data_IF_191244445162
#
_entry.id   IF_191244445162
#
_cell.length_a   1.000
_cell.length_b   1.000
_cell.length_c   1.000
_cell.angle_alpha   90.00
_cell.angle_beta   90.00
_cell.angle_gamma   90.00
#
_symmetry.space_group_name_H-M   'P 1'
#
loop_
_entity.id
_entity.type
_entity.pdbx_description
1 polymer ?
#
# COMPACT_ATOMS: atom_id res chain seq x y z
N UNK A 1 15.72 11.40 -23.59
CA UNK A 1 15.25 12.28 -22.34
C UNK A 1 14.97 11.40 -20.89
N UNK A 2 15.42 12.47 -19.52
CA UNK A 2 15.05 11.77 -17.98
C UNK A 2 13.54 11.06 -18.50
N UNK A 3 13.37 10.13 -17.99
CA UNK A 3 11.50 9.45 -17.38
C UNK A 3 11.22 10.54 -15.79
N UNK A 4 12.88 10.98 -15.34
CA UNK A 4 12.66 11.42 -13.81
C UNK A 4 12.38 13.33 -13.80
N UNK A 5 11.41 13.51 -13.28
CA UNK A 5 11.44 15.20 -13.04
C UNK A 5 11.87 15.50 -11.43
N UNK A 6 12.45 16.69 -11.71
CA UNK A 6 13.23 17.01 -10.06
C UNK A 6 12.56 18.40 -10.40
N UNK A 7 11.42 19.30 -10.43
CA UNK A 7 10.75 20.34 -10.71
C UNK A 7 9.28 20.01 -10.39
N UNK A 8 8.55 20.28 -9.57
CA UNK A 8 7.03 20.75 -9.84
C UNK A 8 6.78 20.87 -11.37
N UNK A 9 5.98 19.96 -12.17
CA UNK A 9 5.17 20.48 -13.48
C UNK A 9 4.08 21.11 -13.54
N UNK A 10 4.10 22.73 -12.88
CA UNK A 10 3.13 23.84 -13.09
C UNK A 10 2.30 23.73 -14.06
N UNK A 11 1.14 24.01 -14.41
CA UNK A 11 0.08 24.16 -15.35
C UNK A 11 -0.20 22.63 -16.01
N UNK A 12 0.11 21.17 -15.46
CA UNK A 12 0.30 19.84 -16.11
C UNK A 12 -0.39 19.15 -14.88
N UNK A 13 -1.16 18.12 -15.25
CA UNK A 13 -2.04 16.92 -14.57
C UNK A 13 -1.04 15.99 -14.00
N UNK A 14 -0.60 16.12 -13.03
CA UNK A 14 0.04 14.76 -11.83
C UNK A 14 -0.61 14.23 -11.26
N UNK A 15 -0.66 12.68 -11.63
CA UNK A 15 -1.21 11.75 -11.02
C UNK A 15 -0.46 11.45 -9.82
N UNK A 16 -1.29 11.00 -8.70
CA UNK A 16 -0.65 10.83 -6.99
C UNK A 16 -1.25 9.45 -6.52
N UNK A 17 -0.63 8.74 -6.40
CA UNK A 17 -0.76 7.17 -5.48
C UNK A 17 -1.51 7.57 -4.10
N UNK A 18 -2.60 7.90 -3.98
CA UNK A 18 -3.41 8.70 -2.81
C UNK A 18 -3.79 7.56 -1.74
N UNK A 19 -3.26 7.23 -0.69
CA UNK A 19 -3.21 6.76 0.57
C UNK A 19 -4.63 7.47 1.26
N UNK A 20 -4.13 8.93 1.46
CA UNK A 20 -5.18 9.36 2.11
C UNK A 20 -4.67 9.73 3.51
N UNK A 21 -3.16 9.08 3.64
CA UNK A 21 -2.11 9.84 5.09
C UNK A 21 -1.74 10.93 4.77
N UNK A 22 -1.00 11.66 5.78
CA UNK A 22 -0.62 12.57 5.85
C UNK A 22 0.34 13.08 4.30
N UNK A 23 1.41 12.46 4.52
CA UNK A 23 2.39 12.10 3.30
C UNK A 23 1.61 12.69 1.79
N UNK A 24 0.46 12.20 1.75
CA UNK A 24 0.05 12.27 0.12
C UNK A 24 -1.22 13.24 0.35
N UNK A 25 -1.49 13.94 1.27
CA UNK A 25 -2.30 14.45 1.91
C UNK A 25 -2.12 15.55 1.40
N UNK A 26 -0.62 16.34 1.74
CA UNK A 26 -0.49 17.46 2.11
C UNK A 26 0.55 17.57 0.73
N UNK A 27 0.84 16.76 -0.10
CA UNK A 27 1.55 16.91 -1.50
C UNK A 27 0.30 17.12 -2.60
N UNK A 28 -0.71 16.77 -2.34
CA UNK A 28 -1.81 16.97 -3.14
C UNK A 28 -1.83 18.59 -3.01
N UNK A 29 -2.36 18.46 -1.52
CA UNK A 29 -2.52 20.62 -1.38
C UNK A 29 -1.19 21.40 -1.62
N UNK A 30 0.42 20.82 -1.30
CA UNK A 30 1.25 21.84 -2.29
C UNK A 30 0.95 21.86 -3.39
N UNK A 31 0.54 20.72 -4.04
CA UNK A 31 0.96 20.79 -5.72
C UNK A 31 0.10 21.74 -6.41
N UNK A 32 -1.29 21.97 -5.24
CA UNK A 32 -2.35 22.65 -5.86
C UNK A 32 -1.60 24.09 -5.81
N UNK A 33 -1.63 24.56 -4.55
CA UNK A 33 -0.76 25.68 -4.01
C UNK A 33 0.19 26.11 -4.99
N UNK A 34 0.75 25.25 -5.50
CA UNK A 34 2.34 26.19 -6.65
C UNK A 34 1.68 25.60 -8.18
N UNK A 35 0.53 25.68 -8.20
CA UNK A 35 -0.22 25.46 -9.89
C UNK A 35 0.24 24.76 -10.85
N UNK A 36 0.29 22.80 -10.27
CA UNK A 36 -0.13 22.05 -10.50
C UNK A 36 -1.21 21.61 -10.64
N UNK A 37 -1.64 20.61 -11.37
CA UNK A 37 -2.95 20.02 -11.16
C UNK A 37 -3.07 18.56 -10.80
N UNK A 38 -3.13 18.42 -9.58
CA UNK A 38 -3.48 17.00 -8.96
C UNK A 38 -4.56 15.64 -8.97
N UNK A 39 -4.48 15.09 -9.58
CA UNK A 39 -5.07 14.33 -9.89
C UNK A 39 -4.92 12.53 -9.20
N UNK A 40 -6.02 11.92 -8.09
CA UNK A 40 -5.50 11.40 -6.83
C UNK A 40 -6.27 9.91 -7.71
N UNK A 41 -5.12 8.96 -7.53
CA UNK A 41 -6.04 7.68 -7.17
C UNK A 41 -5.49 6.67 -6.59
N UNK A 42 -6.40 6.15 -5.99
CA UNK A 42 -6.64 5.14 -4.60
C UNK A 42 -7.27 3.88 -5.11
N UNK A 43 -5.80 3.12 -4.65
CA UNK A 43 -6.14 1.97 -4.77
C UNK A 43 -6.94 0.92 -3.55
N UNK A 44 -7.98 0.53 -4.07
CA UNK A 44 -8.76 -0.37 -3.41
C UNK A 44 -7.76 -2.11 -3.35
N UNK A 45 -7.35 -2.26 -2.25
CA UNK A 45 -6.44 -3.48 -1.90
C UNK A 45 -6.85 -4.32 -0.89
N UNK A 46 -8.03 -4.70 -0.50
CA UNK A 46 -8.87 -4.94 0.59
C UNK A 46 -7.78 -4.85 1.92
N UNK A 47 -7.38 -3.66 2.10
CA UNK A 47 -6.36 -3.59 3.32
C UNK A 47 -7.53 -3.22 4.65
N UNK A 48 -6.40 -3.70 5.78
CA UNK A 48 -7.27 -3.89 7.27
C UNK A 48 -6.97 -2.35 7.82
N UNK A 49 -6.15 -1.88 7.55
CA UNK A 49 -5.79 -0.63 8.07
C UNK A 49 -6.46 0.61 7.46
N UNK A 50 -7.28 0.81 6.71
CA UNK A 50 -7.96 1.80 6.47
C UNK A 50 -9.71 1.01 6.23
N UNK A 51 -10.18 1.15 7.29
CA UNK A 51 -11.81 0.87 6.97
C UNK A 51 -12.90 1.71 6.59
N UNK A 52 -12.62 2.93 5.82
CA UNK A 52 -13.15 3.73 4.91
C UNK A 52 -12.66 4.21 3.85
N UNK A 53 -12.19 3.33 2.78
CA UNK A 53 -11.61 3.32 1.80
C UNK A 53 -12.38 4.53 0.99
N UNK A 54 -13.75 3.80 0.64
CA UNK A 54 -14.83 4.87 -0.08
C UNK A 54 -14.83 6.18 0.18
N UNK A 55 -14.33 6.62 1.29
CA UNK A 55 -14.45 7.84 1.63
C UNK A 55 -13.14 8.80 0.93
N UNK A 56 -12.31 7.61 0.74
CA UNK A 56 -10.64 8.41 0.31
C UNK A 56 -11.04 9.03 -0.77
N UNK A 57 -11.66 9.19 -1.79
CA UNK A 57 -11.75 10.31 -3.23
C UNK A 57 -11.66 11.83 -2.73
N UNK A 58 -13.34 11.52 -1.37
CA UNK A 58 -13.80 12.58 -0.94
C UNK A 58 -12.91 13.54 -0.16
N UNK A 59 -12.01 12.63 0.60
CA UNK A 59 -10.84 13.74 1.49
C UNK A 59 -9.83 14.11 0.27
N UNK A 60 -9.56 13.06 -0.14
CA UNK A 60 -8.42 13.83 -1.47
C UNK A 60 -9.55 15.63 -2.21
N UNK A 61 -10.32 15.47 -2.50
CA UNK A 61 -11.29 16.61 -3.30
C UNK A 61 -10.56 17.89 -1.77
N UNK A 62 -11.26 17.72 -0.88
CA UNK A 62 -10.67 18.58 0.26
C UNK A 62 -9.68 19.24 0.04
N UNK A 63 -8.05 18.08 -0.44
CA UNK A 63 -7.18 19.16 -1.07
C UNK A 63 -6.48 19.68 -1.79
N UNK A 64 -8.07 19.88 -2.98
CA UNK A 64 -8.14 20.13 -4.15
C UNK A 64 -7.27 19.41 -5.32
N UNK A 65 -8.09 18.16 -4.91
CA UNK A 65 -7.69 17.20 -6.44
C UNK A 65 -8.50 17.51 -7.58
N UNK A 66 -7.97 17.96 -8.64
CA UNK A 66 -9.10 17.83 -9.68
C UNK A 66 -9.75 16.69 -10.07
N UNK A 67 -9.05 15.27 -10.36
CA UNK A 67 -9.64 14.29 -10.48
C UNK A 67 -9.48 13.13 -9.01
N UNK A 68 -10.57 12.28 -8.73
CA UNK A 68 -10.23 11.84 -6.94
C UNK A 68 -11.07 10.11 -7.62
N UNK A 69 -9.83 9.22 -7.77
CA UNK A 69 -10.90 7.81 -7.99
C UNK A 69 -10.59 7.04 -7.04
N UNK A 70 -11.75 6.05 -7.02
CA UNK A 70 -10.93 4.88 -6.35
C UNK A 70 -10.94 3.63 -7.79
N UNK A 71 -9.65 3.07 -7.48
CA UNK A 71 -9.76 2.13 -8.44
C UNK A 71 -9.30 0.71 -7.33
N UNK A 72 -10.75 -0.30 -8.40
CA UNK A 72 -10.86 -1.63 -7.29
C UNK A 72 -9.29 -2.55 -7.93
N UNK A 73 -8.34 -2.74 -6.87
CA UNK A 73 -7.64 -3.54 -6.87
C UNK A 73 -7.44 -5.10 -6.79
N UNK A 74 -8.31 -5.31 -6.25
CA UNK A 74 -8.52 -6.81 -4.92
C UNK A 74 -8.51 -7.63 -6.05
N UNK A 75 -9.24 -8.10 -6.99
CA UNK A 75 -9.35 -9.17 -8.06
C UNK A 75 -7.63 -9.48 -8.47
N UNK A 76 -7.48 -8.22 -9.43
CA UNK A 76 -5.96 -8.16 -9.95
C UNK A 76 -5.11 -8.80 -8.77
N UNK A 77 -4.36 -8.37 -7.32
CA UNK A 77 -4.03 -8.40 -6.88
C UNK A 77 -4.27 -9.78 -5.93
N UNK A 78 -5.43 -10.45 -6.00
CA UNK A 78 -5.92 -12.16 -5.30
C UNK A 78 -5.25 -12.90 -6.70
N UNK A 79 -5.24 -12.72 -8.05
CA UNK A 79 -4.75 -13.46 -9.28
C UNK A 79 -3.38 -13.55 -9.11
N UNK A 80 -2.49 -12.40 -8.72
CA UNK A 80 -1.44 -12.65 -8.44
C UNK A 80 -0.73 -13.20 -7.61
N UNK A 81 -1.34 -13.14 -6.13
CA UNK A 81 -1.16 -13.80 -5.02
C UNK A 81 -1.40 -15.35 -5.48
N UNK A 82 -2.25 -15.89 -6.02
CA UNK A 82 -2.78 -16.98 -6.61
C UNK A 82 -1.46 -17.75 -7.09
N UNK A 83 -0.90 -16.84 -8.28
CA UNK A 83 -0.52 -17.18 -9.12
C UNK A 83 1.13 -17.51 -8.49
N UNK A 84 1.70 -16.11 -7.82
CA UNK A 84 2.85 -16.60 -6.58
C UNK A 84 2.59 -17.70 -5.72
N UNK A 85 1.89 -17.93 -5.38
CA UNK A 85 1.83 -19.44 -4.69
C UNK A 85 1.79 -20.82 -5.32
N UNK A 86 1.07 -20.67 -6.38
CA UNK A 86 1.36 -21.99 -7.48
C UNK A 86 2.25 -21.73 -8.15
N UNK A 87 3.70 -21.36 -7.73
CA UNK A 87 5.01 -21.22 -8.29
C UNK A 87 5.66 -21.00 -6.96
N UNK A 88 5.21 -20.89 -5.82
CA UNK A 88 6.27 -21.16 -4.62
C UNK A 88 7.21 -19.56 -4.80
N UNK A 89 6.79 -18.36 -5.52
CA UNK A 89 7.72 -17.22 -5.85
C UNK A 89 7.93 -16.53 -3.88
N UNK A 90 8.38 -17.00 -3.30
CA UNK A 90 8.35 -17.06 -2.29
C UNK A 90 10.26 -17.36 -1.68
N UNK A 91 11.09 -16.29 -1.74
CA UNK A 91 12.19 -16.37 -1.40
C UNK A 91 12.85 -16.04 -0.16
N UNK A 92 12.10 -14.87 0.63
CA UNK A 92 12.64 -14.81 2.25
C UNK A 92 11.72 -15.87 3.04
N UNK A 93 12.99 -16.33 3.62
CA UNK A 93 12.43 -17.25 4.95
C UNK A 93 13.13 -17.35 6.21
N UNK A 94 12.78 -18.00 7.12
CA UNK A 94 13.82 -18.07 8.56
C UNK A 94 13.58 -19.35 8.63
N UNK A 95 14.36 -20.36 9.08
CA UNK A 95 13.79 -22.08 9.37
C UNK A 95 12.46 -22.48 8.84
N UNK A 96 12.07 -21.93 7.72
CA UNK A 96 11.42 -22.59 6.79
C UNK A 96 9.99 -21.74 7.01
N UNK A 97 9.95 -20.43 7.56
CA UNK A 97 8.70 -19.41 7.73
C UNK A 97 8.93 -18.84 6.68
N UNK A 98 8.10 -18.63 5.98
CA UNK A 98 8.27 -17.60 4.56
C UNK A 98 7.35 -16.57 4.64
N UNK A 99 8.01 -15.16 4.26
CA UNK A 99 7.46 -13.85 3.81
C UNK A 99 6.92 -14.38 2.58
N UNK A 100 5.76 -14.27 2.37
CA UNK A 100 4.51 -14.55 1.07
C UNK A 100 5.06 -12.98 0.16
N UNK A 101 5.89 -12.66 0.26
CA UNK A 101 6.51 -11.23 -1.07
C UNK A 101 4.25 -10.55 -1.45
N UNK A 102 3.88 -10.40 -0.18
CA UNK A 102 2.44 -9.49 -0.28
C UNK A 102 3.22 -7.73 -0.26
N UNK A 103 4.02 -7.23 0.04
CA UNK A 103 4.14 -5.83 -0.84
C UNK A 103 4.91 -6.12 -2.20
N UNK A 104 5.76 -6.84 -2.88
CA UNK A 104 5.94 -6.95 -3.78
C UNK A 104 5.00 -7.11 -4.71
N UNK A 105 3.93 -7.40 -4.72
CA UNK A 105 2.78 -8.50 -5.26
C UNK A 105 1.87 -6.99 -5.24
N UNK A 106 1.62 -6.29 -4.36
CA UNK A 106 1.11 -5.17 -3.99
C UNK A 106 1.73 -4.06 -5.42
N UNK A 107 2.47 -3.91 -5.16
CA UNK A 107 3.37 -3.19 -6.19
C UNK A 107 3.38 -3.26 -7.37
N UNK A 108 3.38 -4.44 -7.75
CA UNK A 108 2.86 -5.17 -9.08
C UNK A 108 1.85 -4.79 -9.93
N UNK A 109 0.12 -5.01 -9.05
CA UNK A 109 -0.91 -4.29 -9.31
C UNK A 109 -0.69 -3.08 -8.93
N UNK A 110 -0.44 -1.93 -7.84
CA UNK A 110 -0.74 -0.72 -8.03
C UNK A 110 -0.15 -0.29 -9.37
N UNK A 111 1.18 -0.41 -9.02
CA UNK A 111 2.26 0.00 -10.26
C UNK A 111 1.73 0.26 -11.41
N UNK A 112 0.83 -0.96 -11.97
CA UNK A 112 0.26 -0.75 -13.39
C UNK A 112 -1.04 -0.45 -13.26
N UNK A 113 -2.23 -1.14 -12.49
CA UNK A 113 -3.15 -0.24 -12.35
C UNK A 113 -3.54 0.96 -12.31
N UNK A 114 -3.25 2.00 -11.33
CA UNK A 114 -2.96 3.43 -11.08
C UNK A 114 -2.47 3.96 -12.19
N UNK A 115 -1.39 3.47 -12.82
CA UNK A 115 -0.63 4.08 -14.06
C UNK A 115 -2.10 4.02 -14.95
N UNK A 116 -2.43 3.06 -15.63
CA UNK A 116 -3.57 2.62 -16.33
C UNK A 116 -5.05 3.71 -16.31
N UNK A 117 -5.06 3.41 -14.59
CA UNK A 117 -6.08 4.38 -14.63
C UNK A 117 -5.73 6.43 -14.91
N UNK A 118 -4.24 7.03 -14.60
CA UNK A 118 -3.87 7.91 -15.17
C UNK A 118 -3.89 7.97 -16.55
N UNK A 119 -3.78 7.08 -17.53
CA UNK A 119 -3.62 7.25 -18.73
C UNK A 119 -4.89 7.08 -19.17
N UNK A 120 -6.01 6.81 -18.82
CA UNK A 120 -7.40 6.91 -19.44
C UNK A 120 -7.90 8.49 -19.22
N UNK A 121 -7.21 8.90 -17.92
CA UNK A 121 -7.37 10.33 -17.80
C UNK A 121 -6.52 11.47 -18.29
N UNK A 122 -5.80 10.83 -19.02
CA UNK A 122 -5.10 11.55 -20.04
C UNK A 122 -3.44 12.43 -19.08
N UNK A 123 -3.86 12.01 -17.68
CA UNK A 123 -2.41 11.97 -17.07
C UNK A 123 -0.96 11.67 -17.15
N UNK A 124 -0.08 11.93 -17.69
CA UNK A 124 1.27 11.20 -17.86
C UNK A 124 2.54 11.44 -17.37
N UNK A 125 1.81 12.48 -16.15
CA UNK A 125 3.41 12.66 -14.92
C UNK A 125 2.48 11.84 -13.81
N UNK A 126 3.51 11.31 -12.88
CA UNK A 126 3.34 10.59 -11.76
C UNK A 126 3.57 11.19 -10.60
N UNK A 127 3.60 12.24 -9.65
CA UNK A 127 4.06 12.40 -8.37
C UNK A 127 4.12 11.36 -7.76
N UNK A 128 5.42 10.64 -7.46
CA UNK A 128 5.84 9.29 -7.03
C UNK A 128 6.40 9.73 -5.75
N UNK A 129 6.00 9.70 -4.62
CA UNK A 129 6.60 9.74 -3.01
C UNK A 129 7.91 8.81 -2.70
N UNK A 130 7.63 7.88 -3.36
CA UNK A 130 8.36 6.48 -3.13
C UNK A 130 9.44 6.98 -2.53
N UNK A 131 10.46 6.78 -1.24
CA UNK A 131 11.63 7.11 -0.80
C UNK A 131 12.97 6.78 -1.58
N UNK A 132 14.27 7.64 -1.50
CA UNK A 132 14.85 7.18 -2.14
C UNK A 132 15.95 6.00 -1.72
N UNK A 133 15.46 5.51 -0.60
CA UNK A 133 16.45 4.40 0.53
C UNK A 133 15.27 3.21 0.00
N UNK A 134 14.44 3.26 -0.21
CA UNK A 134 13.08 2.14 -0.14
C UNK A 134 13.39 1.12 -1.44
N UNK A 135 12.75 -0.29 -1.81
CA UNK A 135 12.45 -0.71 -2.98
C UNK A 135 11.46 0.15 -3.52
N UNK A 136 10.61 0.33 -2.93
CA UNK A 136 9.56 0.50 -4.14
C UNK A 136 9.92 1.83 -4.97
N UNK A 137 10.72 2.82 -5.04
CA UNK A 137 11.60 3.73 -6.06
C UNK A 137 11.43 2.79 -7.14
N UNK A 138 11.98 1.53 -6.76
CA UNK A 138 12.38 1.18 -8.08
C UNK A 138 11.33 0.21 -8.78
N UNK A 139 10.48 -0.31 -7.84
CA UNK A 139 9.15 -1.05 -8.19
C UNK A 139 8.46 -0.13 -9.47
N UNK A 140 7.87 0.63 -8.47
CA UNK A 140 6.87 1.77 -9.19
C UNK A 140 7.85 2.02 -10.60
N UNK A 141 8.63 2.50 -10.66
CA UNK A 141 9.33 3.12 -11.99
C UNK A 141 9.17 1.95 -13.06
N UNK A 142 9.37 0.95 -12.34
CA UNK A 142 9.35 -0.68 -13.43
C UNK A 142 8.20 -0.49 -14.10
N UNK A 143 7.04 -0.97 -13.09
CA UNK A 143 6.08 -1.44 -13.41
C UNK A 143 5.19 -0.06 -14.40
N UNK A 144 5.36 1.34 -14.22
CA UNK A 144 4.66 2.28 -14.15
C UNK A 144 5.42 2.53 -15.88
N UNK A 145 6.23 2.62 -16.23
CA UNK A 145 6.86 2.59 -18.03
C UNK A 145 6.72 1.65 -18.05
N UNK A 146 6.14 0.16 -17.98
CA UNK A 146 6.19 -0.95 -18.51
C UNK A 146 4.13 -0.58 -18.53
N UNK A 147 3.82 -0.14 -17.91
CA UNK A 147 1.87 0.41 -18.23
C UNK A 147 2.15 1.69 -18.76
N UNK A 148 2.65 2.44 -19.04
CA UNK A 148 2.83 3.67 -19.89
C UNK A 148 4.34 4.02 -20.52
N UNK A 149 4.53 3.85 -21.59
CA UNK A 149 5.78 4.34 -22.25
C UNK A 149 6.22 5.60 -22.13
N UNK A 150 5.37 6.50 -22.31
CA UNK A 150 4.75 7.69 -22.05
C UNK A 150 5.33 8.73 -20.59
N UNK A 151 5.28 7.73 -19.28
CA UNK A 151 5.16 8.17 -18.30
C UNK A 151 6.44 9.26 -18.08
N UNK A 152 6.11 10.23 -17.70
CA UNK A 152 6.79 10.56 -16.66
C UNK A 152 6.67 10.84 -14.69
N UNK A 153 7.60 10.84 -14.18
CA UNK A 153 8.08 10.61 -12.69
C UNK A 153 8.45 12.04 -11.98
N UNK A 154 7.63 12.49 -11.39
CA UNK A 154 8.07 13.57 -10.38
C UNK A 154 8.39 13.10 -9.31
N UNK A 155 9.77 13.85 -8.57
CA UNK A 155 10.01 13.00 -7.13
C UNK A 155 10.12 14.24 -6.50
N UNK A 156 8.93 14.24 -5.59
CA UNK A 156 8.93 15.87 -4.39
C UNK A 156 10.07 15.67 -4.08
N UNK A 157 10.72 14.63 -3.55
CA UNK A 157 12.38 15.27 -2.42
C UNK A 157 13.38 15.19 -3.14
N UNK A 158 13.30 15.22 -4.44
CA UNK A 158 14.24 16.24 -5.91
C UNK A 158 13.87 17.71 -5.61
N UNK A 159 12.87 17.94 -5.57
CA UNK A 159 12.39 19.53 -5.61
C UNK A 159 12.48 19.88 -4.58
N UNK A 160 13.51 20.92 -4.74
CA UNK A 160 14.20 21.98 -3.25
C UNK A 160 12.81 22.62 -2.48
N UNK A 161 11.92 23.41 -3.25
CA UNK A 161 10.99 24.00 -2.73
C UNK A 161 10.14 23.05 -1.79
N UNK A 162 10.05 21.96 -2.20
CA UNK A 162 8.70 21.30 -1.83
C UNK A 162 9.65 20.69 -0.49
N UNK A 163 11.39 20.37 -0.36
CA UNK A 163 12.09 19.70 0.71
C UNK A 163 11.96 20.92 1.92
N UNK A 164 12.35 22.21 1.29
CA UNK A 164 12.19 23.04 2.16
C UNK A 164 10.89 23.46 3.22
N UNK A 165 9.72 23.29 2.33
CA UNK A 165 8.68 24.16 2.89
C UNK A 165 7.81 22.50 3.83
N UNK A 166 8.32 21.16 3.27
CA UNK A 166 7.61 19.88 3.97
C UNK A 166 8.98 19.11 3.93
N UNK A 167 9.70 19.14 4.78
CA UNK A 167 10.89 18.33 4.83
C UNK A 167 10.65 17.14 5.93
N UNK A 168 9.82 17.18 6.97
CA UNK A 168 9.19 16.56 8.11
C UNK A 168 7.54 16.29 8.53
N UNK A 169 7.43 15.34 9.03
CA UNK A 169 6.14 15.44 9.66
C UNK A 169 5.41 16.76 10.03
N UNK A 170 6.35 17.10 10.93
CA UNK A 170 6.02 18.15 11.91
C UNK A 170 5.30 19.30 10.82
N UNK A 171 6.78 19.99 9.62
CA UNK A 171 6.50 20.54 8.87
C UNK A 171 5.13 20.62 7.95
N UNK A 172 5.08 19.14 7.44
CA UNK A 172 3.28 18.93 6.64
C UNK A 172 2.08 19.16 7.50
N UNK A 173 2.33 18.60 8.53
CA UNK A 173 1.24 19.00 9.47
C UNK A 173 0.91 20.46 9.58
N UNK A 174 1.95 21.54 10.66
CA UNK A 174 1.83 22.45 9.97
C UNK A 174 1.14 23.59 9.25
N UNK A 175 1.61 22.49 7.92
CA UNK A 175 1.65 23.51 6.89
C UNK A 175 0.06 23.31 6.20
N UNK A 176 -0.66 22.35 6.51
CA UNK A 176 -2.00 21.81 6.25
C UNK A 176 -2.94 22.78 7.16
N UNK A 177 -2.44 22.58 8.67
CA UNK A 177 -2.96 24.14 9.20
C UNK A 177 -3.03 25.06 9.40
N UNK A 178 -2.02 25.54 8.67
CA UNK A 178 -1.84 26.77 8.15
C UNK A 178 -2.47 27.54 6.84
N UNK A 179 -2.78 26.71 6.08
CA UNK A 179 -3.75 26.89 4.99
C UNK A 179 -4.94 26.47 5.18
N UNK A 180 -5.96 26.12 6.34
CA UNK A 180 -7.03 25.72 6.87
C UNK A 180 -7.21 24.23 6.14
N UNK A 181 -6.67 23.33 5.78
CA UNK A 181 -6.80 21.82 5.32
C UNK A 181 -6.87 21.21 6.44
N UNK A 182 -8.02 20.22 6.49
CA UNK A 182 -7.67 18.87 7.12
C UNK A 182 -6.69 18.27 7.92
N UNK A 183 -6.21 18.47 8.74
CA UNK A 183 -5.28 17.23 9.30
C UNK A 183 -5.71 16.36 10.08
N UNK A 184 -5.32 14.92 9.71
CA UNK A 184 -6.23 13.98 9.89
C UNK A 184 -5.04 13.21 11.51
N UNK A 185 -5.10 13.78 12.04
CA UNK A 185 -3.65 13.41 13.38
C UNK A 185 -3.31 11.79 13.69
N UNK A 186 -2.56 11.45 13.20
CA UNK A 186 -1.98 9.95 13.19
C UNK A 186 -1.58 9.95 14.75
N UNK A 187 -2.28 9.03 15.28
CA UNK A 187 -1.60 8.40 16.56
C UNK A 187 -0.37 7.65 16.14
N UNK A 188 0.78 7.91 16.97
CA UNK A 188 2.26 7.99 17.11
C UNK A 188 1.96 6.41 16.98
N UNK A 189 2.48 6.12 16.24
CA UNK A 189 3.13 4.29 16.17
C UNK A 189 4.43 3.68 16.32
N UNK A 190 4.65 2.64 17.32
CA UNK A 190 6.09 2.40 17.35
C UNK A 190 6.80 2.07 15.89
N UNK A 191 6.00 1.50 14.83
CA UNK A 191 5.97 0.68 13.47
C UNK A 191 5.28 1.33 12.86
N UNK A 192 6.14 1.07 11.47
CA UNK A 192 5.13 1.47 10.19
C UNK A 192 4.79 0.38 9.42
N UNK A 193 3.34 0.61 8.98
CA UNK A 193 2.63 -0.76 8.56
C UNK A 193 2.39 -0.55 7.42
N UNK A 194 2.56 -1.15 6.30
CA UNK A 194 1.91 -1.23 4.93
C UNK A 194 0.60 -2.89 5.10
N UNK A 195 -0.20 -2.87 4.19
CA UNK A 195 -1.38 -3.79 4.14
C UNK A 195 -2.14 -4.07 2.99
N UNK A 196 -2.46 -5.18 2.62
CA UNK A 196 -2.76 -5.25 1.35
C UNK A 196 -4.24 -6.47 2.21
N UNK A 197 -4.69 -7.19 1.03
CA UNK A 197 -5.58 -8.53 1.63
C UNK A 197 -5.06 -9.59 1.58
N UNK A 198 -3.52 -9.95 1.00
CA UNK A 198 -2.90 -10.80 0.93
C UNK A 198 -1.81 -10.69 2.06
N UNK A 199 -1.82 -9.76 3.11
CA UNK A 199 -0.37 -9.48 4.31
C UNK A 199 -0.68 -8.29 4.31
N UNK A 200 -0.18 -8.12 5.76
CA UNK A 200 0.59 -7.00 6.09
C UNK A 200 1.69 -6.80 6.77
N UNK A 201 2.76 -5.85 6.43
CA UNK A 201 4.20 -5.92 6.63
C UNK A 201 4.25 -4.70 8.25
N UNK A 202 4.79 -5.11 8.99
CA UNK A 202 5.25 -4.03 10.09
C UNK A 202 6.97 -3.84 10.29
N UNK A 203 7.46 -2.62 9.90
CA UNK A 203 8.92 -2.40 9.97
C UNK A 203 9.27 -0.86 10.12
N UNK A 204 10.39 -0.14 10.35
CA UNK A 204 10.94 0.36 10.81
C UNK A 204 11.24 0.96 12.50
N UNK A 205 11.45 2.05 12.91
CA UNK A 205 11.35 3.07 14.04
C UNK A 205 11.74 1.85 14.95
N UNK A 206 10.77 1.27 16.30
CA UNK A 206 11.05 0.50 17.26
C UNK A 206 12.15 -1.03 16.44
N UNK A 207 11.14 -1.23 15.37
CA UNK A 207 11.33 -3.04 15.14
C UNK A 207 12.85 -1.84 14.37
N UNK A 208 13.64 -1.58 13.86
CA UNK A 208 14.68 -1.68 13.42
C UNK A 208 16.02 -1.93 14.37
N UNK A 209 15.47 -2.10 15.89
CA UNK A 209 16.12 -2.94 16.62
C UNK A 209 15.99 -4.26 16.69
N UNK A 210 17.17 -5.08 16.90
CA UNK A 210 17.07 -6.59 16.82
C UNK A 210 16.55 -7.05 18.24
N UNK A 211 16.76 -5.88 19.02
CA UNK A 211 16.22 -6.64 20.31
C UNK A 211 15.10 -6.55 20.47
N UNK A 212 13.67 -5.11 19.54
CA UNK A 212 12.81 -5.45 19.40
C UNK A 212 11.70 -6.78 19.42
N UNK A 213 10.76 -6.78 19.27
CA UNK A 213 9.74 -8.09 19.53
C UNK A 213 8.88 -8.32 18.75
N UNK A 214 8.06 -8.97 17.93
CA UNK A 214 6.44 -9.41 17.47
C UNK A 214 6.06 -8.73 18.72
N UNK A 215 5.93 -9.03 19.85
CA UNK A 215 5.34 -8.57 20.66
C UNK A 215 4.75 -6.90 20.88
N UNK A 216 5.45 -6.28 20.29
CA UNK A 216 5.26 -4.89 19.72
C UNK A 216 4.21 -4.41 19.10
N UNK A 217 3.72 -5.86 18.50
CA UNK A 217 3.21 -5.05 17.06
C UNK A 217 1.79 -5.57 17.44
N UNK A 218 0.61 -4.96 17.22
CA UNK A 218 -0.57 -4.78 16.98
C UNK A 218 -1.01 -4.96 15.75
N UNK A 219 -1.60 -6.41 15.62
CA UNK A 219 -1.67 -7.39 14.11
C UNK A 219 -2.77 -6.87 13.65
N UNK A 220 -3.18 -6.69 12.64
CA UNK A 220 -4.07 -6.13 11.75
C UNK A 220 -5.30 -7.02 11.39
N UNK A 221 -4.36 -7.94 11.09
CA UNK A 221 -4.99 -9.63 10.27
C UNK A 221 -5.13 -10.65 11.11
N UNK A 222 -4.96 -10.18 12.10
CA UNK A 222 -5.48 -11.60 13.55
C UNK A 222 -5.32 -11.37 14.73
N UNK A 223 -4.96 -12.86 15.55
CA UNK A 223 -5.22 -12.36 17.05
C UNK A 223 -3.64 -12.51 17.36
N UNK A 224 -3.23 -11.91 18.80
CA UNK A 224 -1.81 -11.92 19.49
C UNK A 224 -1.75 -13.17 19.96
N UNK A 225 -1.56 -13.95 19.16
CA UNK A 225 -1.23 -15.98 19.66
C UNK A 225 -0.36 -15.94 20.70
N UNK A 226 1.17 -14.85 20.65
CA UNK A 226 1.38 -14.95 21.58
C UNK A 226 0.81 -14.27 23.47
N UNK A 227 0.09 -13.70 23.10
CA UNK A 227 -0.61 -13.33 24.98
C UNK A 227 -1.23 -14.00 25.50
N UNK A 228 -1.17 -14.41 26.59
CA UNK A 228 -1.40 -15.98 27.45
C UNK A 228 -3.38 -15.91 27.09
N UNK A 229 -3.28 -14.57 27.76
CA UNK A 229 -5.15 -13.93 27.76
C UNK A 229 -5.45 -14.05 26.51
N UNK A 230 -5.49 -14.07 25.58
CA UNK A 230 -6.27 -14.78 23.88
C UNK A 230 -6.33 -16.29 24.14
N UNK A 231 -7.24 -16.30 24.62
CA UNK A 231 -8.12 -17.93 24.36
C UNK A 231 -8.27 -17.97 22.39
N UNK A 232 -7.73 -19.16 22.34
CA UNK A 232 -7.32 -19.73 20.38
C UNK A 232 -8.14 -21.22 20.85
N UNK A 233 -9.34 -21.64 20.10
CA UNK A 233 -9.63 -22.66 20.47
C UNK A 233 -9.36 -23.86 19.13
N UNK A 234 -9.37 -25.12 18.82
CA UNK A 234 -8.82 -25.59 17.95
C UNK A 234 -9.62 -25.66 17.08
N UNK A 235 -9.40 -25.51 15.35
CA UNK A 235 -10.28 -25.54 14.44
C UNK A 235 -9.81 -26.06 13.32
N UNK A 236 -10.74 -27.62 12.61
CA UNK A 236 -10.39 -28.40 11.57
C UNK A 236 -10.93 -27.34 10.61
N UNK A 237 -9.80 -27.15 9.39
CA UNK A 237 -10.18 -26.70 7.96
C UNK A 237 -10.26 -27.41 6.88
N UNK A 238 -10.39 -27.42 5.95
CA UNK A 238 -10.50 -28.07 4.46
C UNK A 238 -10.18 -27.63 3.54
N UNK A 239 -9.47 -27.00 2.91
CA UNK A 239 -9.26 -26.66 1.19
C UNK A 239 -8.95 -27.20 0.62
N UNK A 240 -9.95 -27.16 -0.29
CA UNK A 240 -10.05 -28.06 -1.44
C UNK A 240 -8.94 -27.33 -2.86
N UNK A 241 -8.28 -28.27 -3.98
CA UNK A 241 -7.89 -27.11 -4.96
C UNK A 241 -8.64 -28.32 -5.97
N UNK A 242 -8.40 -27.53 -7.08
CA UNK A 242 -8.90 -28.02 -8.39
C UNK A 242 -7.96 -27.15 -9.64
N UNK A 243 -7.07 -28.44 -10.05
CA UNK A 243 -6.02 -27.66 -11.00
C UNK A 243 -5.36 -26.62 -10.38
N UNK A 244 -4.74 -26.51 -9.30
CA UNK A 244 -4.25 -25.75 -8.56
C UNK A 244 -4.60 -24.68 -8.08
N UNK A 245 -5.46 -24.13 -8.32
CA UNK A 245 -6.45 -23.41 -7.90
C UNK A 245 -7.78 -23.81 -6.54
N UNK A 246 -7.40 -22.92 -5.97
CA UNK A 246 -8.25 -23.27 -4.50
C UNK A 246 -9.79 -22.60 -4.83
N UNK A 247 -10.98 -23.52 -4.70
CA UNK A 247 -12.10 -23.38 -5.07
C UNK A 247 -13.56 -23.74 -4.09
N UNK A 248 -12.70 -23.99 -2.60
CA UNK A 248 -13.44 -24.17 -1.39
C UNK A 248 -13.05 -24.16 -0.30
N UNK A 249 -13.73 -24.15 0.95
CA UNK A 249 -13.27 -23.89 2.23
C UNK A 249 -14.24 -24.16 3.07
N UNK A 250 -14.04 -25.70 3.81
CA UNK A 250 -15.33 -26.09 4.69
C UNK A 250 -16.61 -27.01 3.85
N UNK A 251 -16.09 -27.17 2.38
CA UNK A 251 -16.88 -27.75 1.81
C UNK A 251 -18.14 -26.46 0.84
N UNK A 252 -17.83 -25.02 1.41
CA UNK A 252 -18.27 -24.08 0.84
C UNK A 252 -17.58 -23.26 -0.42
N UNK A 253 -18.20 -23.84 -1.64
CA UNK A 253 -17.57 -23.63 -2.56
C UNK A 253 -17.67 -22.02 -2.74
N UNK A 254 -16.57 -21.59 -3.30
CA UNK A 254 -16.55 -19.94 -3.62
C UNK A 254 -15.69 -19.11 -5.02
N UNK A 255 -16.70 -18.91 -5.85
CA UNK A 255 -16.55 -18.49 -7.38
C UNK A 255 -15.84 -17.71 -7.19
N UNK A 256 -16.14 -16.21 -6.35
CA UNK A 256 -14.91 -15.16 -5.87
C UNK A 256 -14.04 -15.52 -5.26
N UNK A 257 -12.69 -15.19 -5.78
CA UNK A 257 -11.65 -15.27 -5.47
C UNK A 257 -11.49 -14.66 -4.37
N UNK A 258 -11.92 -13.11 -4.48
CA UNK A 258 -11.50 -11.70 -3.15
C UNK A 258 -12.20 -12.32 -2.21
N UNK A 259 -13.48 -12.86 -2.14
CA UNK A 259 -14.49 -13.68 -1.05
C UNK A 259 -13.83 -14.46 -0.41
N UNK A 260 -12.76 -15.45 -1.50
CA UNK A 260 -11.77 -17.33 -0.71
C UNK A 260 -11.35 -16.71 0.17
N UNK A 261 -10.30 -15.70 -0.64
CA UNK A 261 -9.07 -14.98 0.46
C UNK A 261 -9.87 -13.99 1.75
N UNK A 262 -10.65 -14.08 1.44
CA UNK A 262 -11.03 -12.81 2.83
C UNK A 262 -11.84 -14.04 4.05
N UNK A 263 -12.11 -15.15 3.41
CA UNK A 263 -12.71 -16.35 4.04
C UNK A 263 -11.60 -16.87 4.94
N UNK A 264 -10.26 -17.07 4.03
CA UNK A 264 -9.19 -17.67 4.57
C UNK A 264 -8.59 -16.72 5.38
N UNK A 265 -8.19 -15.88 5.58
CA UNK A 265 -7.64 -14.51 5.94
C UNK A 265 -8.93 -14.59 7.30
N UNK A 266 -10.13 -14.59 7.33
CA UNK A 266 -10.79 -14.63 9.04
C UNK A 266 -10.14 -16.01 9.59
N UNK A 267 -10.29 -17.18 8.46
CA UNK A 267 -9.70 -18.43 9.66
C UNK A 267 -8.21 -18.22 10.05
N UNK A 268 -7.34 -17.89 9.32
CA UNK A 268 -6.16 -17.87 9.73
C UNK A 268 -5.74 -16.51 10.48
N UNK A 269 -6.19 -15.84 10.99
CA UNK A 269 -6.40 -14.75 11.74
C UNK A 269 -7.07 -15.16 12.89
N UNK A 270 -7.94 -15.95 13.61
CA UNK A 270 -8.05 -16.60 14.30
C UNK A 270 -7.44 -17.40 15.25
N UNK A 271 -6.36 -18.01 14.51
CA UNK A 271 -5.28 -18.37 15.23
C UNK A 271 -3.94 -17.59 14.80
N UNK A 272 -3.52 -16.44 14.20
CA UNK A 272 -2.31 -15.92 14.02
C UNK A 272 -1.49 -16.83 13.19
N UNK A 273 -2.20 -17.11 12.02
CA UNK A 273 -1.20 -18.23 11.00
C UNK A 273 -0.86 -17.26 10.42
N UNK A 274 0.97 -17.52 9.83
CA UNK A 274 1.30 -16.80 9.16
C UNK A 274 2.57 -15.89 9.18
N UNK A 275 2.08 -15.48 10.64
CA UNK A 275 3.33 -14.25 11.13
C UNK A 275 4.34 -14.46 11.16
N UNK A 276 5.50 -14.18 10.60
CA UNK A 276 6.83 -14.73 10.51
C UNK A 276 7.70 -12.97 11.18
N UNK A 277 9.38 -13.38 11.40
CA UNK A 277 9.90 -12.44 11.79
C UNK A 277 11.07 -12.38 10.49
N UNK A 278 11.43 -11.50 9.99
CA UNK A 278 12.96 -11.45 8.52
C UNK A 278 13.45 -10.20 8.50
N UNK A 279 14.62 -11.19 8.56
CA UNK A 279 15.88 -9.98 8.15
C UNK A 279 15.83 -10.40 6.66
N UNK A 280 15.74 -9.11 5.70
CA UNK A 280 15.64 -8.91 4.51
C UNK A 280 16.57 -8.42 3.66
N UNK A 281 17.36 -8.37 2.37
CA UNK A 281 18.39 -7.69 1.94
C UNK A 281 17.23 -6.92 0.95
N UNK A 282 17.62 -5.78 0.84
CA UNK A 282 16.97 -4.75 -0.11
C UNK A 282 17.70 -4.62 -1.43
#
# INVERSE_FOLDING_TARGET
>A
MSKVISSLPVGQKVGIAFSGGLDTSVAVAWMKSKGATPCTYTADLGQYDEPNIETVPNRAKEYGADIARLVDCKTALVEEGLAALACGAFHITTAGKAYFNTTPLGRAVTGTLLVRAMLADNVLIWGDGSTYKGNDIERFYRYGLLANPKLKIYKPWLDKDFVNELGGRKEMSKWLVDHNLPYRDSTEKAYSTDANILGATHEAKSLENLDSHIEIVEPIMGVKFWDQSVKIDSEDVTIEFVQGRPVSINGKVMKDCVALIKEANAIGGRHGLGMSDQIENR
#
